data_IF_186055017714
#
_entry.id   IF_186055017714
#
_cell.length_a   1.000
_cell.length_b   1.000
_cell.length_c   1.000
_cell.angle_alpha   90.00
_cell.angle_beta   90.00
_cell.angle_gamma   90.00
#
_symmetry.space_group_name_H-M   'P 1'
#
loop_
_entity.id
_entity.type
_entity.pdbx_description
1 polymer ?
#
# COMPACT_ATOMS: atom_id res chain seq x y z
N UNK A 1 -12.92 -67.79 21.88
CA UNK A 1 -12.13 -67.83 19.98
C UNK A 1 -12.59 -67.29 19.44
N UNK A 2 -12.57 -66.05 18.82
CA UNK A 2 -11.69 -65.49 17.87
C UNK A 2 -12.54 -65.75 16.39
N UNK A 3 -12.97 -64.72 15.77
CA UNK A 3 -11.77 -63.67 15.81
C UNK A 3 -13.02 -63.03 14.24
N UNK A 4 -12.51 -61.75 14.34
CA UNK A 4 -12.62 -60.59 13.04
C UNK A 4 -12.86 -60.73 11.77
N UNK A 5 -12.82 -60.51 10.81
CA UNK A 5 -13.63 -58.82 10.55
C UNK A 5 -13.39 -58.40 8.90
N UNK A 6 -14.30 -57.91 8.21
CA UNK A 6 -14.10 -56.61 7.06
C UNK A 6 -15.33 -56.28 6.64
N UNK A 7 -15.82 -55.37 6.90
CA UNK A 7 -15.58 -53.77 6.55
C UNK A 7 -15.62 -53.42 4.98
N UNK A 8 -16.73 -53.54 4.63
CA UNK A 8 -17.33 -53.03 3.11
C UNK A 8 -17.33 -51.45 3.36
N UNK A 9 -16.95 -50.75 2.36
CA UNK A 9 -18.21 -49.60 1.68
C UNK A 9 -16.58 -48.40 1.34
N UNK A 10 -16.64 -48.15 0.13
CA UNK A 10 -15.73 -47.23 -0.58
C UNK A 10 -16.43 -45.78 -0.01
N UNK A 11 -14.92 -44.83 0.16
CA UNK A 11 -15.20 -43.65 0.81
C UNK A 11 -16.20 -42.85 0.19
N UNK A 12 -17.30 -42.13 0.73
CA UNK A 12 -17.75 -40.80 0.25
C UNK A 12 -17.40 -39.30 0.55
N UNK A 13 -16.33 -38.68 0.33
CA UNK A 13 -15.96 -37.72 0.43
C UNK A 13 -16.95 -36.46 0.06
N UNK A 14 -18.07 -35.87 1.10
CA UNK A 14 -18.66 -34.95 0.83
C UNK A 14 -18.20 -33.57 1.87
N UNK A 15 -16.96 -33.12 0.94
CA UNK A 15 -16.47 -31.61 1.56
C UNK A 15 -16.96 -30.75 0.52
N UNK A 16 -18.67 -30.22 1.04
CA UNK A 16 -18.81 -29.39 0.38
C UNK A 16 -18.37 -27.80 1.24
N UNK A 17 -17.35 -27.18 0.11
CA UNK A 17 -16.48 -25.66 0.35
C UNK A 17 -17.38 -24.79 1.41
N UNK A 18 -16.80 -24.69 2.56
CA UNK A 18 -16.45 -23.41 3.07
C UNK A 18 -16.45 -22.41 2.26
N UNK A 19 -17.53 -21.37 2.45
CA UNK A 19 -17.39 -20.25 1.54
C UNK A 19 -16.72 -19.16 2.19
N UNK A 20 -15.28 -19.24 2.02
CA UNK A 20 -14.54 -18.10 2.10
C UNK A 20 -15.25 -16.77 1.96
N UNK A 21 -15.83 -16.07 2.55
CA UNK A 21 -16.42 -15.03 2.81
C UNK A 21 -14.97 -14.07 2.47
N UNK A 22 -14.45 -13.70 1.74
CA UNK A 22 -13.20 -12.87 0.92
C UNK A 22 -14.05 -11.32 0.76
N UNK A 23 -14.55 -11.05 1.17
CA UNK A 23 -15.05 -9.79 1.77
C UNK A 23 -13.37 -8.47 1.64
N UNK A 24 -13.45 -8.19 0.30
CA UNK A 24 -11.87 -7.06 0.15
C UNK A 24 -12.02 -6.21 0.79
N UNK A 25 -10.92 -6.27 1.68
CA UNK A 25 -10.48 -5.59 3.14
C UNK A 25 -10.38 -3.83 2.21
N UNK A 26 -11.30 -3.33 2.04
CA UNK A 26 -11.46 -2.26 1.33
C UNK A 26 -10.43 -1.11 2.13
N UNK A 27 -9.15 -1.34 2.03
CA UNK A 27 -7.88 -0.41 1.94
C UNK A 27 -8.63 0.86 1.74
N UNK A 28 -8.80 1.82 3.05
CA UNK A 28 -9.07 3.47 2.77
C UNK A 28 -7.98 4.03 1.73
N UNK A 29 -8.52 4.55 0.53
CA UNK A 29 -8.06 5.37 -0.48
C UNK A 29 -6.99 6.37 0.24
N UNK A 30 -5.76 6.66 -0.51
CA UNK A 30 -5.38 7.36 0.14
C UNK A 30 -5.93 8.71 -0.18
N UNK A 31 -5.08 9.85 0.74
CA UNK A 31 -5.98 11.59 0.48
C UNK A 31 -5.57 11.69 -0.61
N UNK A 32 -6.39 12.55 -1.23
CA UNK A 32 -5.72 13.11 -3.07
C UNK A 32 -5.01 13.85 -2.94
N UNK A 33 -4.27 14.51 -2.05
CA UNK A 33 -3.18 15.26 -2.49
C UNK A 33 -1.69 13.95 -2.53
N UNK A 34 -1.71 13.00 -1.76
CA UNK A 34 -1.18 11.75 -0.97
C UNK A 34 -1.18 10.87 -2.92
N UNK A 35 -2.29 10.92 -3.21
CA UNK A 35 -2.89 10.12 -4.27
C UNK A 35 -2.11 11.15 -5.47
N UNK A 36 -2.09 12.32 -5.63
CA UNK A 36 -1.66 13.12 -6.71
C UNK A 36 0.03 13.12 -6.68
N UNK A 37 0.51 13.23 -5.43
CA UNK A 37 2.07 13.25 -5.07
C UNK A 37 2.48 12.02 -5.65
N UNK A 38 2.14 11.20 -5.59
CA UNK A 38 2.42 9.80 -6.09
C UNK A 38 2.28 9.03 -7.89
N UNK A 39 1.47 10.64 -8.43
CA UNK A 39 1.72 10.39 -9.95
C UNK A 39 2.65 10.73 -10.32
N UNK A 40 3.42 11.73 -10.31
CA UNK A 40 4.79 12.32 -10.39
C UNK A 40 5.67 11.43 -10.00
N UNK A 41 6.35 10.91 -10.84
CA UNK A 41 7.45 9.79 -10.95
C UNK A 41 8.04 10.64 -10.25
N UNK A 42 8.44 11.52 -11.01
CA UNK A 42 9.71 12.46 -10.15
C UNK A 42 9.64 12.77 -9.28
N UNK A 43 8.79 12.75 -8.42
CA UNK A 43 8.66 13.06 -6.96
C UNK A 43 8.94 12.34 -6.14
N UNK A 44 8.89 11.28 -6.52
CA UNK A 44 9.07 9.75 -6.19
C UNK A 44 10.85 9.52 -6.25
N UNK A 45 11.43 9.52 -7.39
CA UNK A 45 12.69 9.81 -7.57
C UNK A 45 13.44 10.44 -6.78
N UNK A 46 12.34 11.93 -6.64
CA UNK A 46 13.43 13.38 -5.74
C UNK A 46 13.59 12.57 -4.28
N UNK A 47 12.46 12.17 -3.84
CA UNK A 47 12.18 11.76 -2.84
C UNK A 47 13.39 10.37 -1.83
N UNK A 48 13.59 9.64 -3.03
CA UNK A 48 14.55 8.56 -3.57
C UNK A 48 16.00 8.96 -3.35
N UNK A 49 16.42 10.22 -3.85
CA UNK A 49 17.46 10.75 -4.02
C UNK A 49 17.55 11.97 -4.86
N UNK A 50 17.76 13.55 -4.01
CA UNK A 50 17.67 14.83 -5.15
C UNK A 50 18.77 14.32 -5.68
N UNK A 51 18.80 14.97 -7.25
CA UNK A 51 19.88 15.27 -8.09
C UNK A 51 20.53 16.76 -7.43
N UNK A 52 21.68 17.21 -7.75
CA UNK A 52 22.60 18.28 -7.27
C UNK A 52 21.76 19.42 -8.15
N UNK A 53 21.31 19.26 -9.95
CA UNK A 53 21.00 20.42 -10.35
C UNK A 53 19.78 20.23 -11.13
N UNK A 54 18.64 20.67 -10.38
CA UNK A 54 17.15 20.20 -10.26
C UNK A 54 16.60 22.04 -10.55
N UNK A 55 15.69 22.36 -11.41
CA UNK A 55 15.52 23.26 -11.56
C UNK A 55 14.77 24.53 -11.02
N UNK A 56 14.55 25.33 -10.13
CA UNK A 56 13.73 26.16 -9.03
C UNK A 56 12.24 26.26 -9.41
N UNK A 57 12.43 25.95 -10.40
CA UNK A 57 10.63 25.49 -10.76
C UNK A 57 9.74 24.19 -10.13
N UNK A 58 10.94 23.29 -10.89
CA UNK A 58 10.67 21.77 -9.94
C UNK A 58 10.75 22.34 -8.73
N UNK A 59 11.61 22.20 -8.09
CA UNK A 59 12.05 22.34 -6.61
C UNK A 59 10.94 22.91 -6.16
N UNK A 60 10.36 24.48 -6.15
CA UNK A 60 8.88 24.81 -5.64
C UNK A 60 7.71 24.04 -5.73
N UNK A 61 7.47 23.19 -7.09
CA UNK A 61 6.43 22.83 -7.39
C UNK A 61 6.89 21.31 -6.17
N UNK A 62 7.83 20.76 -6.46
CA UNK A 62 7.63 19.52 -5.43
C UNK A 62 7.62 20.18 -3.92
N UNK A 63 8.13 20.83 -3.32
CA UNK A 63 8.11 21.68 -1.91
C UNK A 63 6.76 22.02 -1.81
N UNK A 64 5.38 22.45 -3.08
CA UNK A 64 4.15 22.73 -2.56
C UNK A 64 3.23 20.98 -2.70
N UNK A 65 3.85 20.15 -3.16
CA UNK A 65 3.11 19.02 -3.37
C UNK A 65 3.62 18.17 -2.15
N UNK A 66 4.66 18.34 -1.49
CA UNK A 66 4.99 17.49 -0.56
C UNK A 66 4.35 18.18 0.85
N UNK A 67 4.19 19.49 0.70
CA UNK A 67 3.40 20.31 1.71
C UNK A 67 2.12 19.73 1.73
N UNK A 68 1.72 19.76 0.89
CA UNK A 68 0.20 19.49 0.14
C UNK A 68 -0.31 17.70 0.70
N UNK A 69 0.61 16.83 0.54
CA UNK A 69 0.23 15.77 0.70
C UNK A 69 0.77 15.32 2.33
N UNK A 70 1.74 15.83 2.70
CA UNK A 70 2.15 15.90 4.36
C UNK A 70 0.70 16.39 5.27
N UNK A 71 0.24 17.72 4.83
CA UNK A 71 -1.06 17.98 5.38
C UNK A 71 -2.05 17.09 5.76
N UNK A 72 -2.85 16.58 4.14
CA UNK A 72 -3.30 15.83 3.53
C UNK A 72 -3.38 14.15 5.02
N UNK A 73 -2.00 13.63 5.63
CA UNK A 73 -1.62 12.38 6.00
C UNK A 73 -2.12 13.38 7.85
N UNK A 74 -1.23 14.02 8.14
CA UNK A 74 -1.62 14.80 9.37
C UNK A 74 -2.92 15.26 9.67
N UNK A 75 -3.78 15.70 8.33
CA UNK A 75 -5.28 15.93 8.91
C UNK A 75 -5.93 14.35 9.13
N UNK A 76 -5.85 13.28 8.06
CA UNK A 76 -6.11 12.45 9.01
C UNK A 76 -6.04 11.89 10.38
N UNK A 77 -4.10 11.66 10.37
CA UNK A 77 -3.79 11.32 11.28
C UNK A 77 -3.59 12.30 12.27
N UNK A 78 -3.74 12.79 13.56
CA UNK A 78 -3.73 14.14 14.01
C UNK A 78 -1.97 14.12 14.29
N UNK A 79 -2.10 13.03 15.49
CA UNK A 79 -0.80 12.26 15.71
C UNK A 79 0.53 11.81 15.16
N UNK A 80 0.06 12.02 13.87
CA UNK A 80 1.50 11.71 12.72
C UNK A 80 2.23 13.06 13.09
N UNK A 81 3.66 12.35 13.04
CA UNK A 81 4.64 13.49 13.05
C UNK A 81 5.05 13.77 11.43
N UNK A 82 5.77 15.09 11.55
CA UNK A 82 5.95 15.73 10.22
C UNK A 82 7.14 14.16 9.74
N UNK A 83 8.37 13.60 10.25
CA UNK A 83 8.65 12.87 10.10
C UNK A 83 8.24 11.50 9.71
N UNK A 84 7.13 10.93 10.35
CA UNK A 84 6.08 10.02 10.37
C UNK A 84 5.17 9.89 8.72
N UNK A 85 4.83 11.41 8.86
CA UNK A 85 4.71 11.67 7.22
C UNK A 85 5.14 11.99 5.81
N UNK A 86 6.63 12.06 6.03
CA UNK A 86 7.23 11.99 4.91
C UNK A 86 8.16 10.51 4.83
N UNK A 87 8.22 9.57 6.02
CA UNK A 87 8.44 8.24 5.52
C UNK A 87 7.21 7.52 5.22
N UNK A 88 6.17 8.07 5.27
CA UNK A 88 4.57 7.49 4.74
C UNK A 88 4.71 7.97 3.42
N UNK A 89 4.44 8.91 2.84
CA UNK A 89 5.33 9.57 1.06
C UNK A 89 6.68 8.43 0.74
N UNK A 90 7.52 8.44 1.88
CA UNK A 90 8.59 7.51 0.67
C UNK A 90 8.08 6.22 0.68
N UNK A 91 7.50 5.69 1.19
CA UNK A 91 7.42 3.91 1.35
C UNK A 91 6.25 3.77 0.22
N UNK A 92 5.49 5.23 0.24
CA UNK A 92 4.62 5.15 -1.15
C UNK A 92 4.99 5.02 -2.26
N UNK A 93 5.66 6.21 -2.66
CA UNK A 93 6.33 6.20 -3.25
C UNK A 93 7.34 5.64 -3.85
N UNK A 94 8.07 4.39 -3.08
CA UNK A 94 8.82 3.86 -3.17
C UNK A 94 8.10 1.91 -3.81
N UNK A 95 6.60 2.23 -3.54
CA UNK A 95 6.20 1.06 -4.63
C UNK A 95 4.76 1.52 -5.36
N UNK A 96 4.78 2.89 -6.16
CA UNK A 96 4.86 3.28 -6.90
C UNK A 96 5.66 3.36 -8.34
N UNK A 97 7.22 3.74 -7.63
CA UNK A 97 8.10 3.60 -8.47
C UNK A 97 8.44 1.31 -9.20
N UNK A 98 8.02 0.69 -7.92
CA UNK A 98 8.25 -0.60 -8.14
C UNK A 98 7.17 -1.12 -9.35
N UNK A 99 5.83 -0.05 -9.35
CA UNK A 99 5.23 -0.72 -10.46
C UNK A 99 5.23 -0.05 -11.76
N UNK A 100 6.11 0.69 -11.39
CA UNK A 100 6.89 1.67 -12.70
C UNK A 100 7.46 0.75 -13.92
N UNK A 101 8.13 -0.41 -13.02
CA UNK A 101 9.54 -1.26 -13.78
C UNK A 101 8.25 -2.58 -14.71
#
# INVERSE_FOLDING_TARGET
MLLKLAIATTASLLSFAALADASPASTPAAPPAVSAFYRHPEHCAYMAGPPENDSPEFIARFEADIQAAVAALRARTPSLSLTGALFHLKAGCDRALARAK
#
